data_IF_218673584290
#
_entry.id   IF_218673584290
#
_cell.length_a   1.000
_cell.length_b   1.000
_cell.length_c   1.000
_cell.angle_alpha   90.00
_cell.angle_beta   90.00
_cell.angle_gamma   90.00
#
_symmetry.space_group_name_H-M   'P 1'
#
loop_
_entity.id
_entity.type
_entity.pdbx_description
1 polymer ?
#
# COMPACT_ATOMS: atom_id res chain seq x y z
N UNK A 1 -22.95 0.47 12.92
CA UNK A 1 -21.96 -0.60 12.25
C UNK A 1 -21.12 0.39 11.27
N UNK A 2 -19.90 1.43 11.66
CA UNK A 2 -18.76 1.58 10.47
C UNK A 2 -18.52 0.44 9.62
N UNK A 3 -18.91 0.84 8.57
CA UNK A 3 -18.56 -0.39 7.23
C UNK A 3 -17.23 -0.35 6.91
N UNK A 4 -16.76 -1.09 6.55
CA UNK A 4 -15.17 -1.47 6.00
C UNK A 4 -14.66 -0.38 4.64
N UNK A 5 -13.68 0.48 4.33
CA UNK A 5 -13.36 1.28 3.85
C UNK A 5 -12.21 1.26 2.75
N UNK A 6 -12.14 1.01 1.31
CA UNK A 6 -10.88 1.14 0.73
C UNK A 6 -10.02 2.06 1.90
N UNK A 7 -8.99 1.67 1.62
CA UNK A 7 -7.67 2.66 1.83
C UNK A 7 -7.45 3.63 0.90
N UNK A 8 -7.33 3.24 -0.45
CA UNK A 8 -7.06 4.01 -1.77
C UNK A 8 -7.94 5.00 -2.17
N UNK A 9 -9.06 5.16 -1.20
CA UNK A 9 -9.91 6.25 -1.67
C UNK A 9 -9.52 7.57 -1.39
N UNK A 10 -10.30 8.99 -1.97
CA UNK A 10 -9.79 10.14 -2.22
C UNK A 10 -10.04 10.41 -0.60
N UNK A 11 -9.39 11.65 -0.02
CA UNK A 11 -9.15 11.95 1.04
C UNK A 11 -10.78 12.46 1.81
N UNK A 12 -11.08 13.17 0.80
CA UNK A 12 -12.65 13.67 0.92
C UNK A 12 -13.88 12.48 1.09
N UNK A 13 -13.81 11.46 0.79
CA UNK A 13 -14.51 10.28 1.14
C UNK A 13 -15.06 9.94 2.62
N UNK A 14 -13.87 10.66 3.81
CA UNK A 14 -13.53 10.02 4.82
C UNK A 14 -14.07 11.07 6.00
N UNK A 15 -14.68 10.84 6.90
CA UNK A 15 -14.32 11.96 8.38
C UNK A 15 -12.97 11.41 8.98
N UNK A 16 -12.87 12.60 9.47
CA UNK A 16 -11.13 12.34 9.89
C UNK A 16 -11.10 11.43 10.97
N UNK A 17 -12.16 11.50 11.63
CA UNK A 17 -11.70 9.95 12.20
C UNK A 17 -12.09 8.68 11.71
N UNK A 18 -12.76 8.17 10.67
CA UNK A 18 -12.49 7.03 9.83
C UNK A 18 -11.45 7.15 8.56
N UNK A 19 -10.80 8.22 8.64
CA UNK A 19 -9.55 8.65 7.80
C UNK A 19 -8.20 7.88 8.56
N UNK A 20 -8.31 8.48 10.15
CA UNK A 20 -7.59 7.96 11.18
C UNK A 20 -7.80 6.33 10.98
N UNK A 21 -8.47 5.96 11.54
CA UNK A 21 -8.75 4.71 11.51
C UNK A 21 -8.77 3.53 10.91
N UNK A 22 -9.05 3.58 9.21
CA UNK A 22 -8.97 3.24 8.18
C UNK A 22 -7.77 3.13 7.52
N UNK A 23 -6.69 4.83 6.90
CA UNK A 23 -6.08 4.93 6.53
C UNK A 23 -4.63 4.42 7.23
N UNK A 24 -4.74 4.78 8.55
CA UNK A 24 -3.49 5.06 9.09
C UNK A 24 -3.47 3.63 10.04
N UNK A 25 -4.89 2.92 10.02
CA UNK A 25 -4.37 1.63 10.52
C UNK A 25 -4.43 0.50 9.37
N UNK A 26 -5.34 0.36 8.73
CA UNK A 26 -4.84 -0.41 7.42
C UNK A 26 -3.22 -0.44 6.54
N UNK A 27 -3.20 0.51 6.34
CA UNK A 27 -1.83 1.17 5.82
C UNK A 27 -1.08 0.49 6.35
N UNK A 28 0.02 0.52 7.58
CA UNK A 28 0.76 0.07 8.09
C UNK A 28 0.70 -1.84 8.13
N UNK A 29 -0.53 -2.00 8.05
CA UNK A 29 -0.26 -3.37 8.38
C UNK A 29 -0.21 -3.86 6.87
N UNK A 30 -0.64 -3.54 5.85
CA UNK A 30 -0.27 -3.95 4.20
C UNK A 30 1.60 -3.69 4.10
N UNK A 31 1.98 -2.20 4.66
CA UNK A 31 3.36 -2.87 4.39
C UNK A 31 4.02 -3.66 5.24
N UNK A 32 3.67 -3.63 6.44
CA UNK A 32 3.37 -5.12 7.39
C UNK A 32 3.89 -6.82 6.82
N UNK A 33 2.86 -6.50 6.04
CA UNK A 33 2.43 -8.20 5.37
C UNK A 33 3.22 -8.19 4.26
N UNK A 34 3.78 -7.14 3.61
CA UNK A 34 4.51 -7.11 1.79
C UNK A 34 5.87 -7.76 2.66
N UNK A 35 6.12 -6.60 3.82
CA UNK A 35 7.75 -7.36 4.03
C UNK A 35 7.34 -8.90 4.48
N UNK A 36 6.88 -9.37 5.13
CA UNK A 36 6.68 -10.66 5.56
C UNK A 36 6.66 -11.44 4.05
N UNK A 37 5.60 -11.45 3.51
CA UNK A 37 5.28 -12.16 2.29
C UNK A 37 6.74 -11.98 0.91
N UNK A 38 7.78 -11.02 0.86
CA UNK A 38 8.62 -10.44 0.05
C UNK A 38 9.99 -10.72 0.83
N UNK A 39 10.00 -10.60 2.02
CA UNK A 39 11.27 -10.62 2.89
C UNK A 39 12.06 -9.55 2.97
N UNK A 40 13.36 -9.13 3.82
CA UNK A 40 13.65 -8.25 4.03
C UNK A 40 14.51 -7.42 3.25
N UNK A 41 15.44 -8.27 2.33
CA UNK A 41 15.98 -7.63 1.27
C UNK A 41 15.64 -7.04 0.27
N UNK A 42 14.25 -7.83 -0.65
CA UNK A 42 13.41 -7.52 -1.58
C UNK A 42 12.41 -6.45 -1.01
N UNK A 43 12.10 -6.37 0.26
CA UNK A 43 11.20 -4.88 0.89
C UNK A 43 11.77 -3.68 0.84
N UNK A 44 12.97 -3.75 0.90
CA UNK A 44 14.04 -2.52 1.20
C UNK A 44 14.47 -2.06 -0.42
N UNK A 45 14.63 -3.26 -1.61
CA UNK A 45 14.90 -3.01 -2.57
C UNK A 45 13.84 -2.53 -3.13
N UNK A 46 12.93 -2.59 -3.07
CA UNK A 46 11.37 -2.08 -3.38
C UNK A 46 11.11 -0.79 -2.89
N UNK A 47 11.48 -0.44 -1.79
CA UNK A 47 11.55 1.00 -1.64
C UNK A 47 12.28 1.56 -1.91
N UNK A 48 13.69 1.25 -2.01
CA UNK A 48 14.95 1.99 -2.08
C UNK A 48 14.46 2.52 -3.49
N UNK A 49 14.05 1.74 -4.70
CA UNK A 49 13.41 2.01 -6.11
C UNK A 49 12.63 2.69 -6.53
N UNK A 50 11.36 2.80 -5.32
CA UNK A 50 10.32 4.01 -5.43
C UNK A 50 10.59 4.96 -5.18
N UNK A 51 12.12 5.37 -4.16
CA UNK A 51 12.32 6.26 -3.56
C UNK A 51 12.99 6.92 -5.04
N UNK A 52 14.00 6.25 -5.43
CA UNK A 52 14.85 6.88 -6.06
C UNK A 52 14.34 6.94 -8.11
N UNK A 53 13.24 6.42 -7.80
CA UNK A 53 12.64 6.78 -9.37
C UNK A 53 11.61 8.05 -9.31
N UNK A 54 10.78 8.21 -8.07
CA UNK A 54 9.61 9.59 -7.77
C UNK A 54 10.74 10.26 -7.01
N UNK A 55 11.50 10.43 -6.42
CA UNK A 55 11.99 11.66 -6.22
C UNK A 55 11.88 12.78 -6.38
N UNK A 56 11.13 13.71 -6.12
CA UNK A 56 11.27 14.99 -6.66
C UNK A 56 10.01 14.71 -7.98
N UNK A 57 9.13 13.61 -8.01
CA UNK A 57 7.90 13.52 -9.03
C UNK A 57 6.94 13.40 -7.90
N UNK A 58 5.85 13.31 -8.67
CA UNK A 58 4.17 12.92 -8.27
C UNK A 58 4.45 11.27 -8.40
N UNK A 59 4.29 10.53 -7.44
CA UNK A 59 3.79 9.33 -7.43
C UNK A 59 2.53 8.82 -7.47
N UNK A 60 2.04 7.61 -7.48
CA UNK A 60 0.52 6.83 -7.59
C UNK A 60 0.56 5.96 -7.20
N UNK A 61 -0.19 5.34 -6.20
CA UNK A 61 -0.89 4.16 -5.43
C UNK A 61 0.07 2.97 -6.89
N UNK A 62 -0.40 3.00 -8.06
CA UNK A 62 -0.04 2.25 -9.47
C UNK A 62 1.23 2.26 -9.77
N UNK A 63 1.74 3.16 -9.11
CA UNK A 63 3.13 3.58 -9.44
C UNK A 63 3.91 2.22 -8.52
N UNK A 64 4.24 2.43 -7.00
CA UNK A 64 4.38 1.35 -5.99
C UNK A 64 3.74 -0.13 -6.08
N UNK A 65 3.18 -0.21 -6.94
CA UNK A 65 2.61 -1.69 -7.12
C UNK A 65 3.39 -2.39 -8.41
N UNK A 66 3.32 -1.44 -9.34
CA UNK A 66 4.65 -2.06 -10.41
C UNK A 66 5.50 -2.16 -10.06
N UNK A 67 6.50 -1.51 -9.44
CA UNK A 67 7.76 -1.82 -8.14
C UNK A 67 7.35 -3.24 -7.62
N UNK A 68 6.76 -2.75 -6.68
CA UNK A 68 6.65 -4.34 -5.89
C UNK A 68 6.54 -5.69 -6.82
N UNK A 69 5.59 -5.61 -7.66
CA UNK A 69 5.60 -6.64 -8.87
C UNK A 69 6.96 -7.23 -9.45
N UNK A 70 7.46 -5.70 -9.81
CA UNK A 70 8.78 -6.37 -10.75
C UNK A 70 9.88 -6.98 -9.77
N UNK A 71 9.80 -6.02 -8.16
CA UNK A 71 11.28 -6.43 -7.79
C UNK A 71 10.68 -7.97 -6.79
N UNK A 72 9.62 -8.33 -6.52
CA UNK A 72 9.40 -9.54 -5.82
C UNK A 72 9.17 -10.64 -6.92
N UNK A 73 8.98 -10.31 -8.11
CA UNK A 73 8.44 -11.52 -8.93
C UNK A 73 7.29 -12.22 -8.89
N UNK A 74 6.40 -11.59 -7.58
CA UNK A 74 5.05 -11.91 -7.19
C UNK A 74 3.80 -11.53 -7.45
N UNK A 75 2.98 -12.14 -7.73
CA UNK A 75 1.26 -11.08 -8.17
C UNK A 75 0.89 -10.86 -6.89
N UNK A 76 1.10 -9.30 -6.41
CA UNK A 76 0.22 -8.55 -5.46
C UNK A 76 -0.59 -8.24 -5.51
N UNK A 77 -1.76 -8.66 -6.48
CA UNK A 77 -3.15 -8.24 -6.17
C UNK A 77 -4.07 -8.62 -4.67
N UNK A 78 -3.63 -10.17 -4.71
CA UNK A 78 -4.42 -10.78 -3.30
C UNK A 78 -3.88 -10.10 -2.17
N UNK A 79 -2.71 -9.42 -2.07
CA UNK A 79 -2.33 -9.12 -0.61
C UNK A 79 -3.46 -7.33 -0.62
N UNK A 80 -3.25 -6.93 -1.97
CA UNK A 80 -4.02 -5.46 -2.15
C UNK A 80 -5.58 -5.82 -1.97
N UNK A 81 -6.37 -6.67 -2.52
CA UNK A 81 -7.34 -6.89 -2.54
C UNK A 81 -7.67 -7.53 -0.54
N UNK A 82 -6.81 -8.17 0.01
CA UNK A 82 -6.88 -8.21 1.24
C UNK A 82 -6.49 -6.95 2.44
N UNK A 83 -6.03 -6.04 1.97
CA UNK A 83 -5.45 -5.00 2.71
C UNK A 83 -6.17 -3.51 2.54
N UNK A 84 -6.42 -3.32 1.39
CA UNK A 84 -6.37 -1.67 0.60
C UNK A 84 -7.52 -1.51 0.15
N UNK A 85 -8.59 -2.75 -0.54
CA UNK A 85 -9.83 -2.77 -0.77
C UNK A 85 -10.67 -3.02 0.41
N UNK A 86 -12.10 -2.36 0.15
CA UNK A 86 -13.12 -3.16 1.12
C UNK A 86 -13.33 -4.00 0.91
N UNK A 87 -13.65 -5.37 2.00
CA UNK A 87 -14.42 -6.52 2.19
C UNK A 87 -16.10 -6.58 1.91
#
# INVERSE_FOLDING_TARGET
RVGDRAVTGPVSAYTEGEYSAFVYGKGPLFFNALRQEVGDEVYFDIMHTYLTEFKYKIATANDLFAIIEQKSGQNVEPLLETWLEPR
#
